data_IF_164083866150
#
_entry.id   IF_164083866150
#
_cell.length_a   1.000
_cell.length_b   1.000
_cell.length_c   1.000
_cell.angle_alpha   90.00
_cell.angle_beta   90.00
_cell.angle_gamma   90.00
#
_symmetry.space_group_name_H-M   'P 1'
#
loop_
_entity.id
_entity.type
_entity.pdbx_description
1 polymer ?
#
# COMPACT_ATOMS: atom_id res chain seq x y z
N UNK A 1 26.07 -3.27 7.69
CA UNK A 1 25.16 -2.48 8.50
C UNK A 1 23.79 -2.58 7.84
N UNK A 2 22.86 -2.61 7.96
CA UNK A 2 21.53 -3.69 6.86
C UNK A 2 21.28 -2.56 6.97
N UNK A 3 20.25 -2.19 5.77
CA UNK A 3 18.89 -2.12 5.32
C UNK A 3 17.82 -2.57 6.01
N UNK A 4 18.09 -3.20 7.21
CA UNK A 4 16.93 -3.77 7.78
C UNK A 4 16.38 -2.93 9.09
N UNK A 5 17.47 -2.05 9.33
CA UNK A 5 17.38 -1.15 10.54
C UNK A 5 16.10 0.31 10.38
N UNK A 6 16.40 0.35 9.08
CA UNK A 6 15.68 1.56 8.44
C UNK A 6 13.99 1.74 8.07
N UNK A 7 13.55 0.25 8.18
CA UNK A 7 12.24 -0.47 7.74
C UNK A 7 11.56 -0.38 9.16
N UNK A 8 12.56 -0.84 10.23
CA UNK A 8 11.85 -0.52 11.72
C UNK A 8 11.73 1.14 11.90
N UNK A 9 12.33 1.53 11.74
CA UNK A 9 11.67 3.35 12.34
C UNK A 9 10.77 3.95 11.51
N UNK A 10 10.38 3.09 10.05
CA UNK A 10 9.32 3.42 9.31
C UNK A 10 7.94 2.65 10.04
N UNK A 11 8.25 1.70 10.07
CA UNK A 11 6.98 0.92 11.14
C UNK A 11 6.66 1.69 12.59
N UNK A 12 7.58 1.94 13.15
CA UNK A 12 7.59 2.46 14.46
C UNK A 12 6.68 4.23 14.44
N UNK A 13 7.07 4.39 13.36
CA UNK A 13 6.09 5.66 13.23
C UNK A 13 5.04 5.75 12.56
N UNK A 14 4.68 4.54 11.69
CA UNK A 14 3.28 4.43 11.76
C UNK A 14 2.79 3.99 11.91
N UNK A 15 3.10 3.34 13.01
CA UNK A 15 1.62 2.93 14.22
C UNK A 15 1.67 4.21 15.08
N UNK A 16 2.49 5.19 15.13
CA UNK A 16 2.08 6.56 15.98
C UNK A 16 1.05 6.97 15.88
N UNK A 17 1.42 7.25 14.11
CA UNK A 17 0.53 8.37 13.52
C UNK A 17 -0.82 7.49 13.57
N UNK A 18 -1.15 6.42 13.11
CA UNK A 18 -2.62 5.63 12.83
C UNK A 18 -3.29 5.55 14.53
N UNK A 19 -2.31 5.52 15.37
CA UNK A 19 -2.98 5.11 16.30
C UNK A 19 -3.61 6.33 17.20
N UNK A 20 -3.39 7.87 16.93
CA UNK A 20 -3.35 8.80 17.09
C UNK A 20 -4.77 9.38 16.59
N UNK A 21 -5.31 8.67 15.54
CA UNK A 21 -6.21 9.34 14.43
C UNK A 21 -7.49 8.22 14.94
N UNK A 22 -6.99 6.91 15.67
CA UNK A 22 -8.05 5.95 16.09
C UNK A 22 -8.85 6.31 17.51
N UNK A 23 -8.03 6.85 18.17
CA UNK A 23 -8.37 7.31 19.52
C UNK A 23 -9.29 8.11 20.25
N UNK A 24 -9.72 9.15 19.10
CA UNK A 24 -10.87 10.42 19.36
C UNK A 24 -11.85 10.14 18.51
N UNK A 25 -13.12 9.51 18.89
CA UNK A 25 -14.30 9.37 18.69
C UNK A 25 -14.60 10.54 18.92
N UNK A 26 -14.33 11.67 18.22
CA UNK A 26 -14.74 12.72 18.90
C UNK A 26 -15.94 13.28 17.27
N UNK A 27 -16.91 13.42 17.77
CA UNK A 27 -17.42 13.67 17.00
C UNK A 27 -17.74 14.48 15.98
N UNK A 28 -17.24 14.38 14.92
CA UNK A 28 -17.01 15.97 13.68
C UNK A 28 -18.30 16.69 13.09
N UNK A 29 -18.33 17.90 13.05
CA UNK A 29 -19.23 18.06 11.99
C UNK A 29 -18.48 18.23 10.59
N UNK A 30 -19.00 16.96 10.01
CA UNK A 30 -18.61 17.28 8.25
C UNK A 30 -20.26 17.90 7.98
N UNK A 31 -19.87 19.12 6.95
CA UNK A 31 -20.22 19.78 6.70
C UNK A 31 -21.19 19.01 5.57
N UNK A 32 -22.72 18.67 6.10
CA UNK A 32 -23.78 18.31 5.90
C UNK A 32 -24.02 18.90 4.34
N UNK A 33 -24.70 17.29 3.29
CA UNK A 33 -25.19 18.00 2.04
C UNK A 33 -26.04 19.18 2.01
N UNK A 34 -27.05 18.86 3.01
CA UNK A 34 -27.97 19.62 3.05
C UNK A 34 -28.42 20.18 4.97
N UNK A 35 -28.85 21.02 4.64
CA UNK A 35 -29.12 21.46 6.31
C UNK A 35 -29.93 23.08 6.32
N UNK A 36 -31.11 22.89 7.01
CA UNK A 36 -32.16 24.31 6.94
C UNK A 36 -31.39 25.50 7.43
N UNK A 37 -30.37 25.59 8.27
CA UNK A 37 -29.78 26.48 9.09
C UNK A 37 -29.29 27.34 7.48
N UNK A 38 -29.26 28.76 7.08
CA UNK A 38 -29.04 29.34 6.42
C UNK A 38 -27.56 29.54 6.19
N UNK A 39 -26.84 29.53 7.12
CA UNK A 39 -24.77 29.28 7.32
C UNK A 39 -24.63 28.20 6.88
N UNK A 40 -25.22 26.78 7.17
CA UNK A 40 -24.97 25.77 7.20
C UNK A 40 -24.92 25.70 5.76
N UNK A 41 -26.24 26.01 4.93
CA UNK A 41 -26.30 25.83 3.17
C UNK A 41 -25.33 26.50 2.72
N UNK A 42 -25.23 27.24 2.66
CA UNK A 42 -24.48 28.25 2.39
C UNK A 42 -23.14 27.81 2.22
N UNK A 43 -22.28 27.31 3.21
CA UNK A 43 -20.98 26.21 2.87
C UNK A 43 -21.46 24.99 2.56
N UNK A 44 -22.52 24.31 2.60
CA UNK A 44 -22.63 23.01 1.97
C UNK A 44 -22.71 23.45 0.33
N UNK A 45 -22.96 24.22 0.06
CA UNK A 45 -23.50 24.54 -1.34
C UNK A 45 -22.12 24.83 -2.00
N UNK A 46 -21.05 25.72 -1.75
CA UNK A 46 -19.78 25.83 -2.00
C UNK A 46 -19.31 24.49 -1.48
N UNK A 47 -19.22 23.92 -0.64
CA UNK A 47 -18.60 22.67 -0.46
C UNK A 47 -18.99 21.74 -1.49
N UNK A 48 -19.98 21.73 -2.37
CA UNK A 48 -20.51 20.78 -3.24
C UNK A 48 -19.58 21.57 -4.68
N UNK A 49 -19.94 22.66 -4.61
CA UNK A 49 -19.30 23.08 -6.13
C UNK A 49 -17.71 22.94 -5.61
N UNK A 50 -16.68 22.81 -5.12
CA UNK A 50 -15.35 22.44 -4.62
C UNK A 50 -15.73 20.78 -4.93
N UNK A 51 -16.28 20.08 -4.14
CA UNK A 51 -16.08 18.51 -4.60
C UNK A 51 -16.80 18.29 -6.00
N UNK A 52 -17.39 18.94 -6.93
CA UNK A 52 -17.59 18.84 -8.61
C UNK A 52 -16.47 19.25 -9.08
N UNK A 53 -15.46 20.16 -8.77
CA UNK A 53 -14.56 20.46 -9.23
C UNK A 53 -13.44 19.77 -9.27
N UNK A 54 -13.53 19.61 -7.83
CA UNK A 54 -12.39 18.52 -7.67
C UNK A 54 -12.61 17.13 -8.47
N UNK A 55 -13.29 16.54 -8.68
CA UNK A 55 -13.99 14.95 -9.11
C UNK A 55 -13.60 15.60 -10.60
N UNK A 56 -14.01 16.42 -11.31
CA UNK A 56 -13.45 16.79 -12.60
C UNK A 56 -12.37 16.51 -12.83
N UNK A 57 -11.15 17.80 -12.24
CA UNK A 57 -9.71 17.80 -11.94
C UNK A 57 -9.35 16.07 -12.44
N UNK A 58 -9.67 14.84 -10.98
CA UNK A 58 -9.26 13.76 -10.60
C UNK A 58 -9.48 12.74 -12.33
N UNK A 59 -11.30 12.79 -12.42
CA UNK A 59 -11.33 12.42 -13.27
C UNK A 59 -10.48 12.33 -14.51
N UNK A 60 -9.83 13.56 -14.84
CA UNK A 60 -9.18 14.08 -16.03
C UNK A 60 -7.61 13.59 -16.01
N UNK A 61 -7.02 13.63 -14.67
CA UNK A 61 -5.54 12.88 -14.25
C UNK A 61 -5.61 11.52 -14.40
N UNK A 62 -6.91 11.11 -14.02
CA UNK A 62 -6.93 9.53 -13.63
C UNK A 62 -7.38 8.83 -15.17
N UNK A 63 -7.31 9.80 -16.25
CA UNK A 63 -7.79 9.19 -17.57
C UNK A 63 -6.91 8.26 -17.71
N UNK A 64 -7.14 7.14 -18.11
CA UNK A 64 -6.58 5.83 -18.68
C UNK A 64 -5.82 5.90 -20.15
N UNK A 65 -4.45 5.69 -19.95
CA UNK A 65 -3.41 5.53 -21.21
C UNK A 65 -3.28 3.98 -21.38
N UNK A 66 -3.85 3.91 -22.55
CA UNK A 66 -3.29 1.89 -23.31
C UNK A 66 -1.71 1.92 -22.71
N UNK A 67 -1.31 0.51 -22.35
CA UNK A 67 -0.15 -0.03 -22.12
C UNK A 67 0.16 -1.12 -22.25
N UNK A 68 0.72 -1.78 -22.72
CA UNK A 68 1.29 -3.12 -23.47
C UNK A 68 2.06 -3.98 -22.35
N UNK A 69 1.90 -4.85 -21.66
CA UNK A 69 2.39 -5.70 -20.26
C UNK A 69 2.67 -7.12 -20.68
N UNK A 70 3.37 -8.01 -20.30
CA UNK A 70 3.57 -8.91 -20.03
C UNK A 70 3.22 -9.99 -18.59
N UNK A 71 2.48 -10.96 -18.87
CA UNK A 71 2.09 -11.66 -17.70
C UNK A 71 3.59 -12.49 -17.16
N UNK A 72 3.23 -13.38 -16.16
CA UNK A 72 4.34 -14.38 -15.44
C UNK A 72 4.56 -15.85 -16.55
N UNK A 73 3.77 -15.75 -17.56
CA UNK A 73 4.20 -17.15 -18.52
C UNK A 73 4.85 -16.48 -19.67
N UNK A 74 4.97 -14.91 -19.77
CA UNK A 74 5.60 -14.47 -21.08
C UNK A 74 4.40 -13.72 -22.29
N UNK A 75 3.10 -14.22 -21.75
CA UNK A 75 1.57 -13.68 -22.40
C UNK A 75 1.94 -12.33 -22.41
N UNK A 76 1.61 -11.25 -24.03
CA UNK A 76 1.61 -10.26 -23.75
C UNK A 76 0.34 -9.59 -23.80
N UNK A 77 -0.22 -8.98 -23.33
CA UNK A 77 -1.80 -8.41 -22.59
C UNK A 77 -1.68 -6.93 -23.04
N UNK A 78 -3.00 -6.03 -23.30
CA UNK A 78 -3.39 -5.00 -23.40
C UNK A 78 -3.44 -4.90 -21.67
N UNK A 79 -3.30 -3.48 -21.05
CA UNK A 79 -3.70 -2.69 -20.00
C UNK A 79 -4.14 -1.41 -20.44
N UNK A 80 -4.60 -0.65 -19.16
CA UNK A 80 -4.63 0.41 -18.53
C UNK A 80 -4.36 1.49 -17.32
N UNK A 81 -3.64 2.25 -17.72
CA UNK A 81 -3.24 2.85 -16.98
C UNK A 81 -3.08 4.39 -16.40
N UNK A 82 -2.77 4.89 -15.13
CA UNK A 82 -3.03 6.40 -15.10
C UNK A 82 -1.34 6.96 -14.59
N UNK A 83 -1.08 7.90 -14.74
CA UNK A 83 -0.31 8.28 -13.58
C UNK A 83 -0.16 9.35 -12.53
N UNK A 84 0.01 8.36 -11.68
CA UNK A 84 -0.33 8.91 -10.20
C UNK A 84 0.59 10.09 -9.82
N UNK A 85 1.88 10.69 -9.97
CA UNK A 85 2.22 11.86 -10.03
C UNK A 85 1.79 12.88 -10.63
N UNK A 86 0.81 12.79 -11.57
CA UNK A 86 -0.05 13.91 -12.10
C UNK A 86 -0.78 14.22 -10.68
N UNK A 87 -1.64 13.46 -9.98
CA UNK A 87 -2.17 13.76 -8.99
C UNK A 87 -1.64 14.04 -8.10
N UNK A 88 -0.20 13.42 -7.74
CA UNK A 88 0.83 14.52 -6.72
C UNK A 88 0.61 15.59 -6.99
N UNK A 89 1.42 16.27 -8.20
CA UNK A 89 1.66 17.57 -8.41
C UNK A 89 0.40 18.38 -8.41
N UNK A 90 -0.88 17.46 -8.97
CA UNK A 90 -2.46 18.58 -8.38
C UNK A 90 -2.45 19.09 -6.88
N UNK A 91 -2.41 18.00 -6.20
CA UNK A 91 -2.21 18.49 -4.52
C UNK A 91 -1.22 18.98 -4.09
N UNK A 92 0.26 19.02 -4.60
CA UNK A 92 0.89 20.01 -4.38
C UNK A 92 0.75 21.55 -4.65
N UNK A 93 -0.26 21.29 -6.18
CA UNK A 93 -0.33 22.74 -6.23
C UNK A 93 -1.50 23.08 -5.94
N UNK A 94 -2.57 22.64 -5.71
CA UNK A 94 -3.58 23.37 -3.94
C UNK A 94 -2.92 23.82 -3.02
N UNK A 95 -1.73 22.81 -2.12
CA UNK A 95 -1.39 23.51 -0.91
C UNK A 95 -0.56 24.88 -1.31
N UNK A 96 0.17 24.90 -2.39
CA UNK A 96 0.69 26.02 -2.85
C UNK A 96 -0.10 27.40 -2.91
N UNK A 97 -1.23 27.04 -3.03
CA UNK A 97 -1.65 28.02 -3.47
C UNK A 97 -3.05 28.41 -1.97
N UNK A 98 -2.66 28.05 -1.11
CA UNK A 98 -3.10 28.14 0.52
C UNK A 98 -2.16 28.28 1.12
N UNK A 99 -0.96 29.26 1.50
CA UNK A 99 0.22 29.08 2.21
C UNK A 99 -0.34 29.36 3.73
N UNK A 100 -1.52 30.17 3.60
CA UNK A 100 -2.17 30.93 4.99
C UNK A 100 -2.96 29.38 5.78
N UNK A 101 -2.94 28.10 4.99
CA UNK A 101 -3.63 27.04 5.79
C UNK A 101 -2.19 26.46 6.44
N UNK A 102 -2.71 25.40 7.69
CA UNK A 102 -1.71 24.82 8.14
C UNK A 102 -1.71 23.82 7.52
N UNK A 103 -0.73 22.64 6.92
CA UNK A 103 -0.83 21.37 5.89
C UNK A 103 0.29 21.10 6.04
N UNK A 104 0.27 19.42 6.52
CA UNK A 104 1.64 18.68 6.38
C UNK A 104 1.61 17.97 4.73
N UNK A 105 1.47 18.79 3.99
CA UNK A 105 1.82 18.43 2.09
C UNK A 105 0.98 17.51 1.97
N UNK A 106 1.64 16.82 0.96
CA UNK A 106 0.84 15.45 0.18
C UNK A 106 1.76 14.46 0.83
N UNK A 107 0.62 13.63 1.16
CA UNK A 107 0.95 12.32 2.19
C UNK A 107 0.44 11.19 1.16
N UNK A 108 1.19 9.64 1.26
CA UNK A 108 0.71 8.85 0.69
C UNK A 108 0.79 7.49 1.38
N UNK A 109 -0.40 6.47 1.63
CA UNK A 109 -0.22 4.89 1.81
C UNK A 109 -0.63 4.09 1.17
N UNK A 110 0.83 3.06 1.90
CA UNK A 110 0.64 1.71 0.86
C UNK A 110 0.66 0.73 1.79
N UNK A 111 -0.50 -0.07 1.09
CA UNK A 111 -0.93 -1.26 2.18
C UNK A 111 -1.26 -2.75 0.52
N UNK A 112 -0.26 -3.55 0.97
CA UNK A 112 -0.88 -4.63 -0.38
C UNK A 112 -0.69 -3.53 -1.85
N UNK A 113 -1.47 -3.85 -2.24
CA UNK A 113 -2.04 -3.40 -4.06
C UNK A 113 -3.01 -2.23 -3.69
N UNK A 114 -3.03 -1.45 -2.71
CA UNK A 114 -4.03 -0.66 -2.46
C UNK A 114 -3.23 0.89 -2.23
N UNK A 115 -2.91 2.02 -2.67
CA UNK A 115 -2.26 2.98 -2.31
C UNK A 115 -3.57 4.04 -2.19
N UNK A 116 -3.12 5.49 -1.32
CA UNK A 116 -4.07 6.41 -1.04
C UNK A 116 -2.77 7.36 -1.09
N UNK A 117 -3.36 8.52 -2.15
CA UNK A 117 -2.99 9.62 -2.04
C UNK A 117 -3.65 10.63 -1.27
N UNK A 118 -3.22 11.61 -0.73
CA UNK A 118 -3.84 12.94 0.18
C UNK A 118 -3.32 14.08 0.38
N UNK A 119 -4.14 15.03 0.64
CA UNK A 119 -3.72 16.38 1.71
C UNK A 119 -5.25 16.35 2.56
N UNK A 120 -4.42 16.61 3.63
CA UNK A 120 -5.56 17.28 4.66
C UNK A 120 -4.62 18.67 5.30
N UNK A 121 -5.95 19.83 5.20
CA UNK A 121 -5.06 20.96 5.31
C UNK A 121 -6.43 21.60 5.91
N UNK A 122 -5.93 23.08 7.03
CA UNK A 122 -6.70 23.08 7.88
C UNK A 122 -6.65 25.05 8.21
N UNK A 123 -7.56 25.43 8.62
CA UNK A 123 -7.63 27.24 9.19
C UNK A 123 -8.42 27.24 10.03
N UNK A 124 -7.81 28.08 11.28
CA UNK A 124 -8.53 28.46 12.56
C UNK A 124 -9.27 30.14 12.11
N UNK A 125 -10.25 29.89 12.09
CA UNK A 125 -11.17 31.56 12.09
C UNK A 125 -11.63 31.50 13.23
N UNK A 126 -10.76 32.21 14.65
CA UNK A 126 -11.46 32.91 16.14
C UNK A 126 -11.55 31.05 16.66
N UNK A 127 -12.35 30.69 16.97
CA UNK A 127 -12.75 29.92 18.05
C UNK A 127 -12.85 28.38 17.17
N UNK A 128 -13.29 28.29 15.49
CA UNK A 128 -13.65 27.34 14.43
C UNK A 128 -12.71 26.96 13.53
N UNK A 129 -12.50 25.79 13.69
CA UNK A 129 -11.61 24.99 12.86
C UNK A 129 -12.09 24.74 11.39
N UNK A 130 -11.99 25.06 10.63
CA UNK A 130 -12.26 24.81 9.23
C UNK A 130 -11.29 23.75 8.86
N UNK A 131 -11.07 22.40 8.52
CA UNK A 131 -10.76 21.57 8.02
C UNK A 131 -10.83 20.85 6.63
N UNK A 132 -9.83 20.30 5.85
CA UNK A 132 -10.42 19.66 4.16
C UNK A 132 -9.26 18.41 4.45
N UNK A 133 -10.09 17.14 4.02
CA UNK A 133 -9.33 16.05 3.39
C UNK A 133 -10.08 15.99 2.14
N UNK A 134 -8.72 15.63 1.44
CA UNK A 134 -8.97 15.81 -0.31
C UNK A 134 -7.72 14.29 -0.43
N UNK A 135 -8.52 13.47 -1.28
CA UNK A 135 -7.85 11.98 -1.50
C UNK A 135 -7.89 11.81 -2.64
N UNK A 136 -7.43 10.24 -3.21
CA UNK A 136 -7.28 9.35 -4.16
C UNK A 136 -7.01 8.28 -3.24
N UNK A 137 -7.98 7.02 -3.91
CA UNK A 137 -7.84 5.92 -3.70
C UNK A 137 -7.86 5.15 -4.52
N UNK A 138 -6.71 4.00 -5.42
CA UNK A 138 -6.28 3.44 -6.18
C UNK A 138 -5.54 2.09 -5.67
N UNK A 139 -5.31 1.13 -6.51
CA UNK A 139 -4.72 -0.46 -6.77
C UNK A 139 -3.89 -0.26 -7.76
N UNK A 140 -2.24 -0.84 -7.56
CA UNK A 140 -1.27 -1.01 -7.71
C UNK A 140 -1.06 -2.41 -8.53
N UNK A 141 -1.71 -2.78 -9.79
CA UNK A 141 -0.97 -4.27 -9.68
C UNK A 141 0.29 -4.55 -10.78
N UNK A 142 1.01 -5.47 -10.16
CA UNK A 142 2.17 -5.83 -10.62
C UNK A 142 2.23 -6.55 -12.06
N UNK A 143 3.05 -6.17 -12.90
CA UNK A 143 3.01 -7.04 -14.31
C UNK A 143 4.65 -6.97 -14.44
N UNK A 144 4.99 -7.78 -15.64
CA UNK A 144 6.42 -7.34 -16.40
C UNK A 144 6.17 -6.10 -17.11
N UNK A 145 7.44 -5.81 -17.31
CA UNK A 145 7.66 -4.86 -18.42
C UNK A 145 7.76 -5.45 -19.66
N UNK A 146 7.24 -5.20 -20.89
CA UNK A 146 7.93 -6.00 -22.35
C UNK A 146 9.02 -6.04 -22.80
N UNK A 147 9.69 -7.38 -22.00
CA UNK A 147 11.13 -6.90 -22.54
C UNK A 147 11.72 -8.55 -22.24
N UNK A 148 12.23 -9.14 -23.52
CA UNK A 148 12.28 -10.48 -23.55
C UNK A 148 13.40 -10.92 -22.86
N UNK A 149 13.91 -10.35 -21.54
CA UNK A 149 14.60 -11.12 -20.74
C UNK A 149 13.55 -11.86 -19.55
N UNK A 150 12.70 -11.04 -19.39
CA UNK A 150 11.39 -12.05 -18.93
C UNK A 150 11.47 -13.42 -19.48
N UNK A 151 11.22 -13.55 -20.31
CA UNK A 151 11.01 -15.12 -21.86
C UNK A 151 12.47 -15.40 -20.76
N UNK A 152 13.46 -15.14 -21.28
CA UNK A 152 14.98 -16.05 -21.18
C UNK A 152 14.65 -16.40 -19.91
N UNK A 153 14.24 -15.28 -18.86
CA UNK A 153 14.88 -15.73 -17.45
C UNK A 153 13.54 -17.26 -16.73
N UNK A 154 12.21 -17.56 -17.55
CA UNK A 154 11.17 -18.22 -17.42
C UNK A 154 11.45 -19.61 -17.72
N UNK A 155 12.60 -19.38 -18.88
CA UNK A 155 12.81 -20.69 -19.44
C UNK A 155 14.33 -21.30 -18.63
N UNK A 156 15.14 -20.45 -18.59
CA UNK A 156 16.38 -20.75 -17.29
C UNK A 156 15.40 -21.40 -15.78
N UNK A 157 14.61 -20.55 -15.56
CA UNK A 157 13.97 -21.30 -14.63
C UNK A 157 13.22 -22.10 -14.48
N UNK A 158 12.57 -22.52 -15.33
CA UNK A 158 11.95 -24.22 -16.16
C UNK A 158 13.34 -25.24 -16.19
N UNK A 159 14.52 -24.77 -16.61
CA UNK A 159 15.28 -25.76 -16.87
C UNK A 159 16.25 -26.36 -15.33
N UNK A 160 16.11 -25.19 -14.77
CA UNK A 160 16.66 -25.29 -13.65
C UNK A 160 15.70 -26.02 -12.44
N UNK A 161 14.58 -25.78 -12.59
CA UNK A 161 13.48 -26.45 -12.46
C UNK A 161 13.68 -28.45 -12.64
N UNK A 162 14.03 -28.60 -13.78
CA UNK A 162 13.90 -29.76 -14.36
C UNK A 162 15.31 -30.57 -13.76
N UNK A 163 16.40 -29.59 -13.57
CA UNK A 163 17.89 -29.82 -13.25
C UNK A 163 17.55 -30.45 -11.63
N UNK A 164 17.04 -29.75 -11.17
CA UNK A 164 16.72 -29.86 -9.48
C UNK A 164 16.02 -31.61 -9.38
N UNK A 165 14.72 -31.07 -9.88
CA UNK A 165 13.90 -32.64 -9.75
C UNK A 165 14.91 -33.93 -10.33
N UNK A 166 15.43 -33.86 -11.37
CA UNK A 166 16.48 -34.77 -11.84
C UNK A 166 17.52 -35.38 -10.67
N UNK A 167 18.06 -34.17 -9.94
CA UNK A 167 18.83 -34.16 -9.45
C UNK A 167 18.85 -35.31 -7.95
N UNK A 168 17.10 -34.51 -7.29
CA UNK A 168 16.48 -35.45 -6.48
C UNK A 168 16.33 -36.66 -6.78
N UNK A 169 15.95 -37.10 -7.91
CA UNK A 169 15.81 -38.63 -7.82
C UNK A 169 17.04 -39.25 -8.37
N UNK A 170 18.32 -38.66 -8.49
CA UNK A 170 19.55 -39.36 -8.79
C UNK A 170 20.09 -39.69 -7.08
N UNK A 171 19.90 -38.20 -6.21
CA UNK A 171 20.40 -38.03 -4.83
C UNK A 171 19.70 -38.98 -3.95
N UNK A 172 18.88 -39.39 -4.35
CA UNK A 172 17.55 -40.39 -3.47
C UNK A 172 18.20 -41.45 -2.44
N UNK A 173 18.19 -42.05 -4.03
CA UNK A 173 19.27 -43.69 -3.14
C UNK A 173 20.35 -42.92 -2.71
N UNK A 174 21.36 -42.26 -3.05
CA UNK A 174 22.38 -42.01 -2.26
C UNK A 174 22.51 -41.43 -0.58
N UNK A 175 21.10 -40.61 -0.66
CA UNK A 175 20.62 -40.02 1.01
C UNK A 175 20.46 -41.55 1.20
N UNK A 176 19.57 -42.20 0.79
CA UNK A 176 19.17 -43.26 1.84
C UNK A 176 20.31 -44.27 2.11
N UNK A 177 21.13 -44.18 1.80
CA UNK A 177 22.13 -45.17 1.94
C UNK A 177 23.36 -44.00 2.83
N UNK A 178 23.43 -43.12 2.89
CA UNK A 178 24.22 -41.80 3.85
C UNK A 178 23.38 -42.25 5.37
N UNK A 179 22.07 -42.06 4.99
CA UNK A 179 21.12 -42.62 6.27
C UNK A 179 21.35 -43.86 6.66
N UNK A 180 21.33 -44.93 5.75
CA UNK A 180 21.71 -46.26 6.31
C UNK A 180 22.74 -46.43 7.33
N UNK A 181 24.23 -45.50 6.75
CA UNK A 181 25.44 -46.09 7.00
C UNK A 181 25.48 -45.53 8.22
N UNK A 182 24.88 -44.12 8.53
CA UNK A 182 25.26 -43.46 9.39
C UNK A 182 24.49 -43.73 10.53
N UNK A 183 23.13 -44.56 10.66
CA UNK A 183 22.33 -45.25 11.69
C UNK A 183 23.40 -46.55 11.87
N UNK A 184 23.51 -47.28 10.90
CA UNK A 184 24.24 -48.39 11.04
C UNK A 184 25.54 -47.77 12.08
N UNK A 185 26.39 -47.08 11.91
CA UNK A 185 28.15 -46.11 12.69
C UNK A 185 27.20 -46.37 13.98
N UNK A 186 25.71 -45.56 14.23
CA UNK A 186 25.89 -44.97 15.86
C UNK A 186 24.85 -46.60 16.64
N UNK A 187 24.88 -47.80 15.68
CA UNK A 187 24.69 -49.12 16.37
C UNK A 187 23.64 -49.45 16.27
N UNK A 188 22.63 -48.49 15.50
CA UNK A 188 20.69 -49.11 14.98
C UNK A 188 21.18 -49.86 13.73
N UNK A 189 21.76 -51.11 14.08
CA UNK A 189 21.58 -51.98 12.75
C UNK A 189 20.43 -53.05 13.31
N UNK A 190 19.45 -53.09 12.00
CA UNK A 190 18.33 -54.42 11.65
C UNK A 190 17.32 -54.03 12.40
N UNK A 191 17.00 -52.75 12.85
CA UNK A 191 15.92 -51.99 12.95
C UNK A 191 15.03 -52.03 11.82
N UNK A 192 13.57 -51.75 12.11
CA UNK A 192 12.49 -51.60 11.01
C UNK A 192 12.19 -50.31 10.92
N UNK A 193 11.64 -49.48 9.66
CA UNK A 193 11.55 -48.46 9.51
C UNK A 193 11.16 -47.81 9.97
N UNK A 194 9.88 -47.78 10.88
CA UNK A 194 9.42 -47.36 11.48
C UNK A 194 10.19 -46.82 12.92
N UNK A 195 10.64 -47.72 13.30
CA UNK A 195 11.99 -47.20 14.52
C UNK A 195 12.92 -46.54 13.99
N UNK A 196 13.55 -46.64 13.01
CA UNK A 196 14.67 -45.99 12.26
C UNK A 196 13.61 -44.24 12.06
N UNK A 197 12.73 -44.20 11.73
CA UNK A 197 12.29 -42.56 11.68
C UNK A 197 12.15 -42.31 12.75
N UNK A 198 11.68 -42.88 13.93
CA UNK A 198 11.68 -42.79 15.29
C UNK A 198 13.11 -42.12 15.95
N UNK A 199 14.12 -42.64 15.74
CA UNK A 199 15.22 -42.36 16.26
C UNK A 199 15.68 -41.20 15.78
N UNK A 200 15.70 -40.78 13.83
CA UNK A 200 15.89 -39.50 13.15
C UNK A 200 14.95 -38.33 14.16
N UNK A 201 13.63 -38.46 14.24
CA UNK A 201 12.88 -38.17 14.78
C UNK A 201 13.12 -37.06 16.14
N UNK A 202 13.82 -38.61 16.70
CA UNK A 202 13.59 -37.26 18.14
C UNK A 202 15.48 -37.28 18.61
N UNK A 203 16.61 -37.61 17.78
CA UNK A 203 17.38 -37.74 17.96
C UNK A 203 18.31 -36.57 16.92
N UNK A 204 17.67 -34.96 17.23
CA UNK A 204 18.32 -34.20 16.41
C UNK A 204 19.89 -33.98 16.47
N UNK A 205 20.84 -34.76 17.17
CA UNK A 205 22.24 -34.67 16.64
C UNK A 205 22.34 -35.44 15.81
N UNK A 206 22.00 -37.11 15.60
CA UNK A 206 22.17 -37.59 14.22
C UNK A 206 21.68 -37.16 13.60
N UNK A 207 20.37 -36.75 13.27
CA UNK A 207 19.64 -35.84 12.72
C UNK A 207 20.19 -34.62 11.70
N UNK A 208 21.13 -33.79 12.63
CA UNK A 208 21.61 -32.53 12.13
C UNK A 208 23.08 -32.76 10.96
N UNK A 209 23.64 -34.51 11.80
CA UNK A 209 25.08 -34.97 11.42
C UNK A 209 24.78 -35.45 9.61
N UNK A 210 23.23 -36.27 10.10
CA UNK A 210 23.19 -36.56 8.90
C UNK A 210 23.02 -35.43 7.36
N UNK A 211 21.65 -34.57 7.83
CA UNK A 211 22.00 -33.30 7.26
C UNK A 211 22.98 -32.54 6.59
N UNK A 212 24.34 -32.47 7.61
CA UNK A 212 25.62 -31.99 7.17
C UNK A 212 26.00 -32.75 6.24
N UNK A 213 25.99 -33.70 6.01
CA UNK A 213 26.91 -34.60 5.29
C UNK A 213 25.93 -34.97 3.84
N UNK A 214 24.59 -34.97 3.95
CA UNK A 214 23.94 -34.61 2.72
C UNK A 214 24.31 -33.40 1.88
N UNK A 215 24.20 -31.92 2.68
CA UNK A 215 24.43 -30.61 2.18
C UNK A 215 25.54 -30.84 1.83
N UNK A 216 26.92 -31.76 2.32
CA UNK A 216 28.08 -31.24 2.29
C UNK A 216 28.46 -32.08 0.56
N UNK A 217 27.74 -33.12 0.38
CA UNK A 217 27.31 -33.90 -0.92
C UNK A 217 26.50 -33.28 -2.15
N UNK A 218 25.73 -32.37 -1.46
CA UNK A 218 25.11 -31.87 -2.81
C UNK A 218 25.41 -30.08 -3.32
N UNK A 219 26.86 -29.99 -3.42
CA UNK A 219 27.07 -28.85 -4.38
C UNK A 219 26.43 -28.39 -5.28
N UNK A 220 25.97 -29.01 -6.24
CA UNK A 220 25.42 -28.88 -7.64
C UNK A 220 23.81 -28.28 -7.19
N UNK A 221 23.34 -28.87 -6.13
CA UNK A 221 22.07 -28.80 -5.76
C UNK A 221 21.47 -27.18 -5.24
N UNK A 222 22.93 -26.78 -4.16
CA UNK A 222 22.71 -25.44 -3.67
C UNK A 222 23.53 -24.66 -4.88
N UNK A 223 24.26 -24.59 -6.03
CA UNK A 223 24.24 -23.87 -7.03
C UNK A 223 23.46 -23.28 -7.99
N UNK A 224 22.48 -24.39 -8.30
CA UNK A 224 21.22 -24.62 -8.63
C UNK A 224 19.95 -23.51 -8.08
N UNK A 225 19.81 -23.49 -6.81
CA UNK A 225 19.01 -22.71 -5.78
C UNK A 225 19.93 -21.81 -6.12
N UNK A 226 21.23 -21.26 -5.76
CA UNK A 226 21.24 -19.96 -5.57
C UNK A 226 21.18 -19.33 -7.33
N UNK A 227 21.37 -19.82 -8.25
CA UNK A 227 21.31 -19.41 -9.52
C UNK A 227 19.57 -19.08 -9.56
N UNK A 228 18.77 -19.69 -9.14
CA UNK A 228 17.00 -19.89 -9.11
C UNK A 228 16.86 -18.24 -8.55
N UNK A 229 17.31 -18.22 -7.26
CA UNK A 229 17.09 -17.02 -6.38
C UNK A 229 17.50 -15.68 -6.63
N UNK A 230 18.96 -16.01 -7.80
CA UNK A 230 19.84 -14.66 -8.47
C UNK A 230 18.57 -14.17 -9.74
N UNK A 231 17.60 -15.47 -10.09
CA UNK A 231 17.08 -15.28 -11.54
C UNK A 231 15.32 -14.47 -10.84
N UNK A 232 14.32 -14.35 -10.00
CA UNK A 232 13.96 -14.13 -9.26
C UNK A 232 14.02 -12.95 -9.11
N UNK A 233 14.79 -12.26 -8.40
CA UNK A 233 15.59 -11.12 -7.86
C UNK A 233 15.47 -9.98 -9.41
N UNK A 234 16.52 -10.96 -10.28
CA UNK A 234 16.11 -10.18 -11.60
C UNK A 234 14.65 -10.24 -12.07
N UNK A 235 13.88 -11.13 -11.98
CA UNK A 235 12.37 -10.91 -12.26
C UNK A 235 11.83 -9.76 -11.97
N UNK A 236 12.13 -9.70 -11.08
CA UNK A 236 11.36 -8.78 -9.39
C UNK A 236 11.77 -6.99 -9.84
N UNK A 237 13.38 -6.81 -10.51
CA UNK A 237 13.46 -5.92 -10.95
C UNK A 237 12.72 -5.26 -12.59
N UNK A 238 12.05 -6.53 -13.18
CA UNK A 238 11.41 -6.30 -14.27
C UNK A 238 10.34 -6.00 -14.13
N UNK A 239 9.33 -5.97 -13.11
CA UNK A 239 8.29 -5.55 -12.83
C UNK A 239 7.97 -4.34 -12.54
N UNK A 240 6.53 -4.08 -12.99
CA UNK A 240 6.08 -2.46 -13.46
C UNK A 240 4.42 -2.79 -12.63
N UNK A 241 4.57 -1.50 -11.91
CA UNK A 241 2.91 -1.17 -11.31
C UNK A 241 1.82 -1.00 -12.36
N UNK A 242 0.86 -1.35 -12.79
CA UNK A 242 -0.29 -0.39 -13.36
C UNK A 242 -1.14 -0.24 -12.40
N UNK A 243 -1.91 1.08 -12.92
CA UNK A 243 -2.66 2.08 -11.65
C UNK A 243 -4.29 1.87 -12.47
N UNK A 244 -4.78 1.42 -11.47
CA UNK A 244 -6.76 1.27 -11.75
C UNK A 244 -7.10 2.12 -10.17
N UNK A 245 -8.38 2.99 -10.57
CA UNK A 245 -8.94 3.49 -9.83
C UNK A 245 -10.27 3.86 -10.84
N UNK A 246 -11.23 4.29 -9.92
CA UNK A 246 -12.94 4.55 -10.82
C UNK A 246 -12.67 6.06 -9.88
N UNK A 247 -13.27 7.11 -10.59
CA UNK A 247 -13.00 8.21 -10.66
C UNK A 247 -14.12 8.82 -9.99
N UNK A 248 -14.77 8.12 -8.69
CA UNK A 248 -16.08 8.87 -8.77
C UNK A 248 -15.96 9.14 -7.15
N UNK A 249 -16.71 9.83 -5.89
CA UNK A 249 -16.43 10.31 -4.89
C UNK A 249 -17.28 9.01 -4.09
N UNK A 250 -16.39 9.12 -3.15
CA UNK A 250 -16.84 8.16 -1.69
C UNK A 250 -16.93 8.75 -0.80
N UNK A 251 -17.22 8.37 0.02
CA UNK A 251 -17.22 8.59 1.37
C UNK A 251 -16.17 7.67 2.33
N UNK A 252 -16.29 8.18 3.53
CA UNK A 252 -15.26 7.69 4.36
C UNK A 252 -14.95 6.37 4.84
N UNK A 253 -16.61 5.24 5.07
CA UNK A 253 -16.84 4.88 5.18
C UNK A 253 -16.53 3.27 3.91
N UNK A 254 -16.67 4.09 2.50
CA UNK A 254 -16.25 3.03 1.69
C UNK A 254 -14.79 3.40 1.06
N UNK A 255 -13.94 4.14 1.91
CA UNK A 255 -12.70 4.72 1.65
C UNK A 255 -12.12 3.78 2.69
N UNK A 256 -12.32 3.48 3.50
CA UNK A 256 -12.15 2.93 4.92
C UNK A 256 -12.20 1.31 4.53
N UNK A 257 -13.35 0.78 3.47
CA UNK A 257 -13.99 -0.84 2.95
C UNK A 257 -13.06 -0.75 2.12
N UNK A 258 -11.74 -0.06 1.61
CA UNK A 258 -10.99 -0.08 0.59
C UNK A 258 -11.58 0.02 -1.20
N UNK A 259 -13.07 0.50 -1.15
CA UNK A 259 -13.03 1.14 -2.39
C UNK A 259 -12.26 1.92 -3.28
N UNK A 260 -12.26 1.83 -4.69
CA UNK A 260 -11.90 2.81 -5.44
C UNK A 260 -12.68 4.16 -5.36
N UNK A 261 -11.83 5.36 -5.55
CA UNK A 261 -12.50 6.66 -5.99
C UNK A 261 -11.71 7.64 -4.83
N UNK A 262 -12.34 8.79 -4.82
CA UNK A 262 -12.43 10.17 -4.56
C UNK A 262 -12.69 10.62 -3.23
N UNK A 263 -11.94 11.19 -2.36
CA UNK A 263 -12.86 11.97 -1.16
C UNK A 263 -12.40 13.02 -1.58
N UNK A 264 -13.53 13.75 -0.74
CA UNK A 264 -12.91 15.63 -0.61
C UNK A 264 -14.12 16.06 0.46
N UNK A 265 -13.92 16.43 1.25
CA UNK A 265 -14.84 16.12 2.91
C UNK A 265 -14.22 17.95 3.63
N UNK A 266 -15.07 18.56 3.95
CA UNK A 266 -15.27 19.69 5.05
C UNK A 266 -15.49 19.33 5.75
N UNK A 267 -14.76 19.57 6.99
CA UNK A 267 -15.27 19.36 9.06
C UNK A 267 -15.18 21.18 9.36
N UNK A 268 -16.21 21.15 10.12
CA UNK A 268 -15.91 22.72 10.99
C UNK A 268 -16.27 22.14 12.18
N UNK A 269 -15.24 22.80 13.21
CA UNK A 269 -14.99 22.02 14.64
C UNK A 269 -15.20 23.02 15.27
N UNK A 270 -15.58 23.49 16.39
CA UNK A 270 -15.72 24.74 17.69
C UNK A 270 -14.25 24.16 18.78
N UNK A 271 -13.15 24.82 18.88
CA UNK A 271 -12.04 25.07 19.60
C UNK A 271 -11.92 25.95 20.85
N UNK A 272 -11.77 25.08 21.98
CA UNK A 272 -11.27 25.66 22.95
C UNK A 272 -10.68 24.71 23.47
N UNK A 273 -9.62 25.71 24.82
CA UNK A 273 -8.55 24.96 25.20
C UNK A 273 -8.03 23.60 25.11
N UNK A 274 -7.84 23.85 23.58
CA UNK A 274 -7.18 22.38 22.69
C UNK A 274 -7.94 21.66 22.78
N UNK A 275 -9.08 21.65 23.18
CA UNK A 275 -10.09 20.43 22.87
C UNK A 275 -10.80 20.74 21.66
N UNK A 276 -11.24 19.74 20.46
CA UNK A 276 -12.24 19.92 19.66
C UNK A 276 -13.56 19.44 19.67
N UNK A 277 -14.21 19.95 19.38
CA UNK A 277 -15.98 19.58 19.62
C UNK A 277 -16.60 19.70 18.09
N UNK A 278 -16.80 18.75 17.77
CA UNK A 278 -18.09 19.05 16.00
C UNK A 278 -19.20 19.00 16.55
N UNK A 279 -19.59 19.44 17.98
CA UNK A 279 -20.88 19.40 18.11
C UNK A 279 -21.06 21.41 18.25
N UNK A 280 -21.21 21.94 16.97
CA UNK A 280 -21.46 23.59 16.80
C UNK A 280 -22.61 23.86 17.45
N UNK A 281 -23.04 24.99 18.33
CA UNK A 281 -23.96 25.67 17.80
C UNK A 281 -24.17 26.81 17.38
N UNK A 282 -24.55 26.91 16.19
CA UNK A 282 -24.64 27.95 15.44
C UNK A 282 -24.57 29.35 15.40
N UNK A 283 -25.96 29.50 16.02
CA UNK A 283 -26.22 30.83 16.58
C UNK A 283 -24.93 31.68 17.80
N UNK A 284 -24.16 30.24 18.18
CA UNK A 284 -22.45 31.32 18.84
C UNK A 284 -21.72 31.63 18.02
N UNK A 285 -21.66 31.32 16.08
CA UNK A 285 -20.83 31.48 15.61
C UNK A 285 -21.15 33.24 15.47
N UNK A 286 -20.20 34.09 15.54
CA UNK A 286 -20.43 35.36 14.98
C UNK A 286 -20.65 35.36 13.46
N UNK A 287 -21.53 36.65 13.01
CA UNK A 287 -21.48 36.91 11.50
C UNK A 287 -19.81 37.41 10.83
N UNK A 288 -19.16 37.87 11.83
CA UNK A 288 -18.22 38.38 10.71
C UNK A 288 -17.24 36.90 10.55
N UNK A 289 -17.35 36.34 11.64
CA UNK A 289 -16.71 34.52 11.32
C UNK A 289 -17.37 33.94 10.62
N UNK A 290 -18.50 33.92 10.19
CA UNK A 290 -19.46 33.42 8.79
C UNK A 290 -19.33 34.02 8.17
N UNK A 291 -19.06 35.20 7.77
CA UNK A 291 -18.67 35.51 6.64
C UNK A 291 -17.41 35.20 5.80
N UNK A 292 -16.36 35.06 6.80
CA UNK A 292 -14.80 35.02 6.62
C UNK A 292 -14.91 33.18 6.36
N UNK A 293 -15.55 32.27 7.10
CA UNK A 293 -15.56 30.98 6.73
C UNK A 293 -16.12 30.65 5.47
N UNK A 294 -17.13 31.34 5.04
CA UNK A 294 -18.05 31.19 3.34
C UNK A 294 -16.45 31.86 2.57
N UNK A 295 -15.78 32.75 2.18
CA UNK A 295 -15.03 33.44 2.12
C UNK A 295 -13.60 32.14 2.01
N UNK A 296 -13.45 31.94 2.69
CA UNK A 296 -12.13 30.49 2.73
C UNK A 296 -12.61 29.35 1.80
N UNK A 297 -13.87 29.32 1.72
CA UNK A 297 -14.26 27.95 1.03
C UNK A 297 -14.26 28.95 -0.53
N UNK A 298 -14.73 29.74 -0.69
CA UNK A 298 -14.52 30.70 -2.24
C UNK A 298 -13.04 30.94 -2.84
N UNK A 299 -12.07 30.84 -1.90
CA UNK A 299 -10.61 30.83 -2.13
C UNK A 299 -10.21 29.05 -2.84
N UNK A 300 -10.65 28.67 -1.85
CA UNK A 300 -10.55 27.01 -2.54
C UNK A 300 -11.37 26.67 -3.78
N UNK A 301 -12.54 27.67 -3.70
CA UNK A 301 -13.10 27.30 -5.29
C UNK A 301 -12.23 28.09 -6.58
N UNK A 302 -12.01 29.11 -6.38
CA UNK A 302 -11.20 29.96 -7.06
C UNK A 302 -9.66 29.00 -8.00
N UNK A 303 -9.23 28.59 -6.53
CA UNK A 303 -8.15 27.53 -6.55
C UNK A 303 -8.22 26.77 -7.50
N UNK A 304 -9.94 26.00 -7.55
CA UNK A 304 -9.76 24.71 -8.72
C UNK A 304 -10.79 25.11 -10.00
N UNK A 305 -10.82 26.03 -10.10
CA UNK A 305 -11.14 26.60 -11.63
C UNK A 305 -10.08 26.57 -12.21
N UNK A 306 -8.68 26.52 -12.37
CA UNK A 306 -7.50 26.75 -13.10
C UNK A 306 -7.34 25.58 -13.36
#
# INVERSE_FOLDING_TARGET
>A
MSTSNKKWAYNVFKVHTDFMWKAFGDILMQIPVSNPDLFIKSMSDKAEIIRTSFLGHITTLTKKVPLKVMLGDGTVTDQESFDPALVRKFFENILNKIPEWNHQGVSATTEKDLRRSFIKFDIQEGNYLLSSHMSLQYHALLFYRLDHRVIEIQKELSDISNMIEKLQIRVGPENDKIIEEKLRAEGYHGMDEQKLFEVLFNREDITQDVVKTIEASHAEHTKLVVNRDKLFRELDDLLIEVYHTTPVLIDENKMIAAEEGCLCNFNLEYVRNNTRQGNINLARISEQTKTNLLVLLDSIIEILKI
#
